data_IF_111614475768
#
_entry.id   IF_111614475768
#
_cell.length_a   1.000
_cell.length_b   1.000
_cell.length_c   1.000
_cell.angle_alpha   90.00
_cell.angle_beta   90.00
_cell.angle_gamma   90.00
#
_symmetry.space_group_name_H-M   'P 1'
#
loop_
_entity.id
_entity.type
_entity.pdbx_description
1 polymer ?
#
# COMPACT_ATOMS: atom_id res chain seq x y z
N UNK A 1 -15.74 -11.78 3.73
CA UNK A 1 -15.79 -11.22 5.14
C UNK A 1 -16.87 -11.63 5.99
N UNK A 2 -18.15 -10.51 5.33
CA UNK A 2 -19.70 -10.72 5.76
C UNK A 2 -20.30 -12.05 5.66
N UNK A 3 -19.58 -12.83 5.06
CA UNK A 3 -20.38 -14.59 4.83
C UNK A 3 -20.07 -15.49 6.19
N UNK A 4 -18.44 -14.69 6.55
CA UNK A 4 -18.21 -15.92 7.80
C UNK A 4 -18.28 -15.83 8.86
N UNK A 5 -19.93 -16.61 9.02
CA UNK A 5 -20.52 -16.67 10.05
C UNK A 5 -19.96 -17.50 11.67
N UNK A 6 -19.35 -18.39 11.24
CA UNK A 6 -18.46 -19.59 12.04
C UNK A 6 -17.30 -18.97 13.17
N UNK A 7 -16.78 -19.59 13.76
CA UNK A 7 -15.92 -19.38 14.66
C UNK A 7 -14.65 -18.97 14.27
N UNK A 8 -14.05 -19.29 12.64
CA UNK A 8 -13.15 -19.88 12.43
C UNK A 8 -12.56 -17.71 12.01
N UNK A 9 -11.13 -18.44 12.55
CA UNK A 9 -10.87 -16.64 12.93
C UNK A 9 -10.47 -16.11 11.61
N UNK A 10 -10.59 -14.90 11.46
CA UNK A 10 -11.10 -14.45 9.93
C UNK A 10 -9.77 -13.97 9.33
N UNK A 11 -8.58 -13.58 10.44
CA UNK A 11 -7.44 -13.35 9.69
C UNK A 11 -6.31 -14.35 9.17
N UNK A 12 -6.64 -15.63 9.79
CA UNK A 12 -6.27 -17.49 9.43
C UNK A 12 -6.63 -17.22 8.14
N UNK A 13 -7.91 -17.31 8.17
CA UNK A 13 -8.72 -17.05 6.67
C UNK A 13 -8.28 -16.78 5.26
N UNK A 14 -8.14 -15.45 5.97
CA UNK A 14 -7.37 -14.53 4.77
C UNK A 14 -6.01 -14.88 4.78
N UNK A 15 -4.98 -15.30 5.65
CA UNK A 15 -4.33 -16.00 5.03
C UNK A 15 -4.04 -17.49 4.32
N UNK A 16 -4.60 -17.89 4.96
CA UNK A 16 -4.98 -19.47 3.63
C UNK A 16 -5.58 -19.21 1.86
N UNK A 17 -6.16 -18.15 1.98
CA UNK A 17 -6.76 -17.18 0.95
C UNK A 17 -5.61 -16.82 0.12
N UNK A 18 -4.34 -15.93 0.67
CA UNK A 18 -3.59 -15.80 0.14
C UNK A 18 -2.62 -16.84 -0.54
N UNK A 19 -2.27 -17.57 0.70
CA UNK A 19 -1.41 -18.47 -0.22
C UNK A 19 -1.88 -19.63 -1.04
N UNK A 20 -3.16 -20.13 -1.30
CA UNK A 20 -3.73 -20.48 -2.21
C UNK A 20 -3.74 -19.79 -3.60
N UNK A 21 -4.48 -18.47 -3.56
CA UNK A 21 -4.12 -17.51 -4.47
C UNK A 21 -2.20 -17.25 -5.22
N UNK A 22 -1.10 -17.04 -4.14
CA UNK A 22 -0.22 -17.38 -4.50
C UNK A 22 0.44 -18.55 -5.12
N UNK A 23 0.29 -19.81 -4.64
CA UNK A 23 0.48 -20.47 -5.20
C UNK A 23 -0.30 -20.65 -6.87
N UNK A 24 -1.56 -20.51 -7.00
CA UNK A 24 -2.26 -20.67 -8.41
C UNK A 24 -1.83 -19.44 -9.49
N UNK A 25 -1.57 -18.06 -9.19
CA UNK A 25 -0.72 -17.34 -9.70
C UNK A 25 0.71 -17.70 -10.32
N UNK A 26 1.49 -18.45 -9.64
CA UNK A 26 2.53 -19.43 -9.84
C UNK A 26 2.33 -20.67 -10.64
N UNK A 27 1.45 -21.39 -10.64
CA UNK A 27 1.08 -22.13 -11.40
C UNK A 27 0.91 -21.31 -13.25
N UNK A 28 0.10 -20.05 -13.37
CA UNK A 28 -0.31 -19.71 -14.32
C UNK A 28 0.68 -18.78 -15.25
N UNK A 29 1.94 -18.08 -14.14
CA UNK A 29 2.76 -17.33 -14.94
C UNK A 29 4.33 -17.54 -13.88
N UNK A 30 5.60 -16.86 -14.58
CA UNK A 30 6.57 -16.56 -13.50
C UNK A 30 6.38 -15.68 -12.89
N UNK A 31 5.91 -15.45 -11.95
CA UNK A 31 5.59 -13.99 -10.73
C UNK A 31 6.43 -14.53 -9.98
N UNK A 32 6.92 -13.28 -9.53
CA UNK A 32 8.16 -12.85 -8.59
C UNK A 32 8.02 -11.62 -7.80
N UNK A 33 8.63 -11.31 -6.65
CA UNK A 33 8.18 -10.00 -6.29
C UNK A 33 9.16 -9.54 -5.31
N UNK A 34 10.01 -8.02 -6.24
CA UNK A 34 11.11 -7.76 -5.69
C UNK A 34 10.31 -6.42 -4.71
N UNK A 35 11.66 -6.63 -3.51
CA UNK A 35 10.92 -6.25 -1.92
C UNK A 35 12.34 -5.17 -1.62
N UNK A 36 11.88 -4.02 -0.88
CA UNK A 36 13.13 -3.70 -0.47
C UNK A 36 13.56 -4.04 0.84
N UNK A 37 14.53 -4.33 0.88
CA UNK A 37 14.85 -5.59 2.73
C UNK A 37 16.20 -4.62 2.78
N UNK A 38 16.14 -3.67 3.90
CA UNK A 38 17.73 -3.30 3.68
C UNK A 38 17.81 -3.63 4.97
N UNK A 39 19.40 -4.08 5.56
CA UNK A 39 19.70 -4.77 6.56
C UNK A 39 19.09 -4.58 7.72
N UNK A 40 18.75 -2.65 7.83
CA UNK A 40 18.56 -2.22 8.87
C UNK A 40 16.60 -2.31 9.45
N UNK A 41 15.94 -2.67 8.15
CA UNK A 41 14.20 -2.57 8.45
C UNK A 41 13.88 -3.54 7.57
N UNK A 42 13.99 -4.95 7.75
CA UNK A 42 13.77 -6.45 7.50
C UNK A 42 12.67 -6.56 7.39
N UNK A 43 11.62 -5.49 8.15
CA UNK A 43 10.04 -5.57 8.18
C UNK A 43 9.08 -5.79 6.85
N UNK A 44 9.99 -5.14 5.83
CA UNK A 44 9.34 -5.08 4.67
C UNK A 44 9.38 -6.72 3.99
N UNK A 45 9.87 -7.51 3.94
CA UNK A 45 9.78 -8.32 3.65
C UNK A 45 8.66 -9.77 4.45
N UNK A 46 8.42 -9.25 5.55
CA UNK A 46 7.62 -10.14 6.46
C UNK A 46 6.16 -9.67 5.74
N UNK A 47 6.08 -8.06 5.18
CA UNK A 47 4.67 -7.92 4.91
C UNK A 47 4.38 -8.33 3.34
N UNK A 48 5.80 -8.52 2.61
CA UNK A 48 5.47 -9.04 1.01
C UNK A 48 5.15 -10.83 1.51
N UNK A 49 5.69 -11.34 2.14
CA UNK A 49 5.77 -12.61 1.86
C UNK A 49 4.24 -13.07 3.05
N UNK A 50 3.62 -12.16 3.67
CA UNK A 50 2.22 -12.18 4.72
C UNK A 50 0.65 -12.07 3.35
N UNK A 51 1.33 -11.32 2.27
CA UNK A 51 0.84 -10.72 1.43
C UNK A 51 0.67 -11.52 0.47
N UNK A 52 2.03 -11.66 -0.33
CA UNK A 52 2.07 -12.78 -1.48
C UNK A 52 2.04 -14.02 -1.59
N UNK A 53 2.39 -14.61 -0.25
CA UNK A 53 2.91 -16.13 0.09
C UNK A 53 3.69 -16.35 0.35
N UNK A 54 3.69 -17.26 1.35
CA UNK A 54 5.23 -17.84 1.63
C UNK A 54 6.08 -18.47 0.73
N UNK A 55 5.48 -18.92 -0.27
CA UNK A 55 6.39 -19.52 -1.38
C UNK A 55 6.27 -18.91 -2.70
N UNK A 56 5.79 -17.89 -2.75
CA UNK A 56 6.14 -16.80 -3.58
C UNK A 56 7.34 -16.66 -3.96
N UNK A 57 8.13 -16.67 -5.10
CA UNK A 57 9.72 -16.18 -5.45
C UNK A 57 9.72 -14.76 -4.74
N UNK A 58 11.00 -14.29 -4.14
CA UNK A 58 11.29 -13.28 -3.53
C UNK A 58 12.67 -12.35 -3.23
N UNK A 59 12.89 -11.60 -4.08
CA UNK A 59 14.70 -10.83 -4.34
C UNK A 59 14.56 -9.95 -3.46
N UNK A 60 15.77 -9.73 -2.40
CA UNK A 60 15.66 -8.29 -1.79
C UNK A 60 16.68 -8.03 -2.44
N UNK A 61 15.89 -6.18 -2.25
CA UNK A 61 16.99 -5.35 -2.62
C UNK A 61 17.32 -4.25 -1.33
N UNK A 62 18.19 -3.60 -2.19
CA UNK A 62 19.05 -2.34 -0.49
C UNK A 62 18.50 -1.04 -1.26
N UNK A 63 17.82 -0.97 -2.40
CA UNK A 63 17.21 0.29 -1.91
C UNK A 63 16.03 0.51 -3.58
N UNK A 64 15.22 1.66 -3.25
CA UNK A 64 13.85 1.18 -3.73
C UNK A 64 14.25 1.73 -5.11
N UNK A 65 15.02 2.32 -6.00
CA UNK A 65 15.37 2.50 -7.26
C UNK A 65 15.64 1.17 -8.03
N UNK A 66 16.17 -0.10 -7.03
CA UNK A 66 16.53 -1.30 -7.52
C UNK A 66 15.02 -1.92 -7.45
N UNK A 67 14.26 -1.67 -6.78
CA UNK A 67 12.73 -2.33 -6.49
C UNK A 67 12.28 -2.23 -8.25
N UNK A 68 12.26 -0.93 -8.18
CA UNK A 68 11.28 -0.42 -9.50
C UNK A 68 11.80 -0.69 -10.69
N UNK A 69 13.41 -0.99 -10.84
CA UNK A 69 14.17 -1.01 -12.29
C UNK A 69 13.88 -2.81 -12.57
N UNK A 70 13.89 -3.90 -11.41
CA UNK A 70 13.31 -4.66 -11.87
C UNK A 70 12.39 -5.59 -12.03
N UNK A 71 11.12 -4.24 -11.15
CA UNK A 71 9.58 -4.48 -12.32
C UNK A 71 9.66 -3.79 -13.98
N UNK A 72 10.44 -3.00 -13.81
CA UNK A 72 10.48 -2.50 -14.88
C UNK A 72 11.32 -3.12 -16.47
N UNK A 73 11.71 -3.80 -15.91
CA UNK A 73 13.09 -5.14 -16.60
C UNK A 73 11.67 -6.15 -16.46
N UNK A 74 10.90 -6.68 -15.88
CA UNK A 74 10.18 -7.50 -15.80
C UNK A 74 10.58 -8.94 -15.09
N UNK A 75 11.74 -8.47 -14.54
CA UNK A 75 12.81 -9.72 -13.99
C UNK A 75 11.44 -9.75 -12.24
N UNK A 76 10.74 -9.02 -12.10
CA UNK A 76 9.40 -8.82 -10.87
C UNK A 76 7.87 -8.28 -11.37
N UNK A 77 7.28 -9.05 -10.98
CA UNK A 77 5.68 -9.00 -11.68
C UNK A 77 5.19 -8.06 -10.54
N UNK A 78 5.61 -7.69 -9.15
CA UNK A 78 5.55 -6.77 -8.26
C UNK A 78 6.83 -6.50 -7.30
N UNK A 79 6.75 -4.93 -6.78
CA UNK A 79 7.93 -4.15 -6.34
C UNK A 79 7.14 -4.41 -4.71
N UNK A 80 7.74 -4.31 -3.50
CA UNK A 80 7.47 -4.18 -2.67
C UNK A 80 8.32 -2.78 -1.67
N UNK A 81 7.76 -1.33 -1.86
CA UNK A 81 8.31 -0.52 -1.68
C UNK A 81 8.47 0.41 -0.25
N UNK A 82 8.79 1.40 0.67
CA UNK A 82 8.37 1.82 1.66
C UNK A 82 7.32 2.91 1.71
N UNK A 83 6.62 3.29 2.60
CA UNK A 83 5.79 4.44 2.43
C UNK A 83 6.12 5.08 2.35
N UNK A 84 6.10 6.82 0.97
CA UNK A 84 6.89 7.73 1.02
C UNK A 84 6.97 8.56 2.63
N UNK A 85 7.69 9.33 2.63
CA UNK A 85 8.16 10.26 3.90
C UNK A 85 7.90 11.78 2.96
N UNK A 86 7.36 12.41 4.23
CA UNK A 86 7.57 13.80 3.74
C UNK A 86 9.11 14.73 3.56
N UNK A 87 10.10 14.12 4.18
CA UNK A 87 11.47 14.36 4.50
C UNK A 87 12.09 13.55 3.81
N UNK A 88 11.87 12.80 3.00
CA UNK A 88 13.11 12.37 1.81
C UNK A 88 13.59 12.98 0.94
N UNK A 89 15.15 13.06 0.84
CA UNK A 89 16.02 13.94 0.18
C UNK A 89 15.83 13.42 -1.43
N UNK A 90 15.40 12.00 -1.41
CA UNK A 90 15.66 11.33 -2.72
C UNK A 90 14.12 10.29 -2.86
N UNK A 91 12.76 10.92 -2.74
CA UNK A 91 11.77 10.11 -2.72
C UNK A 91 11.83 9.01 -3.85
N UNK A 92 11.41 8.12 -3.81
CA UNK A 92 11.72 6.79 -4.95
C UNK A 92 10.09 6.96 -5.75
N UNK A 93 9.52 7.63 -5.21
CA UNK A 93 8.03 7.48 -6.21
C UNK A 93 8.10 8.60 -7.55
N UNK A 94 9.26 10.03 -7.24
CA UNK A 94 9.50 10.18 -8.19
C UNK A 94 10.02 9.82 -9.20
N UNK A 95 10.12 8.58 -9.86
CA UNK A 95 10.80 7.63 -10.34
C UNK A 95 9.35 7.21 -11.49
N UNK A 96 8.19 6.82 -10.82
CA UNK A 96 7.02 6.66 -11.42
C UNK A 96 6.58 7.84 -12.18
N UNK A 97 7.26 9.52 -12.16
CA UNK A 97 7.06 10.83 -12.49
C UNK A 97 6.76 10.03 -14.29
N UNK A 98 6.90 8.90 -14.86
CA UNK A 98 7.53 9.11 -16.46
C UNK A 98 5.86 8.69 -16.97
N UNK A 99 5.74 9.56 -18.05
CA UNK A 99 4.61 8.96 -18.91
C UNK A 99 4.89 8.02 -19.63
N UNK A 100 5.40 7.60 -19.60
CA UNK A 100 5.54 6.49 -20.73
C UNK A 100 5.06 4.90 -20.01
N UNK A 101 3.79 4.32 -20.89
CA UNK A 101 2.96 3.71 -20.98
C UNK A 101 3.15 2.24 -20.29
N UNK A 102 4.41 2.30 -20.40
CA UNK A 102 5.05 0.94 -19.10
C UNK A 102 5.53 1.15 -17.70
N UNK A 103 5.61 2.16 -17.48
CA UNK A 103 5.94 2.50 -15.81
C UNK A 103 4.84 2.05 -14.63
N UNK A 104 5.63 1.45 -14.12
CA UNK A 104 4.67 0.92 -13.17
C UNK A 104 4.44 1.86 -11.90
N UNK A 105 3.14 1.28 -11.74
CA UNK A 105 2.25 2.54 -10.74
C UNK A 105 1.47 1.05 -9.13
N UNK A 106 1.28 2.45 -8.44
CA UNK A 106 0.85 1.86 -7.14
C UNK A 106 -0.72 0.79 -7.28
N UNK A 107 -0.29 -0.55 -6.52
CA UNK A 107 -1.45 -1.27 -6.92
C UNK A 107 -1.95 -2.40 -5.48
N UNK A 108 -1.42 -1.87 -4.43
CA UNK A 108 -1.83 -2.14 -2.83
C UNK A 108 -1.09 -1.26 -1.98
N UNK A 109 -1.50 -1.32 -0.78
CA UNK A 109 -0.79 -0.54 0.36
C UNK A 109 -1.51 -2.46 1.58
N UNK A 110 0.24 -2.04 2.40
CA UNK A 110 0.33 -3.13 2.61
C UNK A 110 0.46 -2.62 4.63
N UNK A 111 0.43 -3.18 5.20
CA UNK A 111 -0.47 -4.91 5.30
C UNK A 111 -2.00 -4.08 4.91
N UNK A 112 -2.50 -5.42 4.23
CA UNK A 112 -3.55 -5.36 3.57
C UNK A 112 -4.77 -5.58 4.97
N UNK A 113 -4.20 -6.23 5.80
CA UNK A 113 -5.42 -6.66 6.86
C UNK A 113 -4.33 -6.52 8.25
N UNK A 114 -4.81 -7.50 8.94
CA UNK A 114 -4.35 -7.66 10.71
C UNK A 114 -2.23 -8.39 10.24
N UNK A 115 -1.67 -7.27 11.03
CA UNK A 115 -0.16 -7.79 10.33
C UNK A 115 0.12 -9.04 11.01
N UNK A 116 -0.27 -9.54 12.00
CA UNK A 116 0.07 -10.86 12.32
C UNK A 116 0.94 -11.08 12.83
N UNK A 117 2.23 -11.97 12.57
CA UNK A 117 3.12 -11.81 13.65
C UNK A 117 4.38 -11.23 12.93
N UNK A 118 4.10 -10.05 12.16
CA UNK A 118 5.15 -9.04 11.64
C UNK A 118 5.46 -8.45 12.82
N UNK A 119 7.13 -8.29 12.82
CA UNK A 119 7.87 -7.85 13.83
C UNK A 119 7.19 -6.33 13.97
N UNK A 120 7.32 -5.85 15.44
CA UNK A 120 7.10 -4.90 15.76
C UNK A 120 7.22 -3.21 15.09
N UNK A 121 8.16 -3.53 14.83
CA UNK A 121 8.31 -2.15 13.86
C UNK A 121 8.50 -2.52 12.46
N UNK A 122 7.31 -3.14 12.30
CA UNK A 122 6.52 -3.38 10.66
C UNK A 122 6.20 -2.11 10.29
N UNK A 123 6.91 -1.38 9.56
CA UNK A 123 6.74 -0.86 8.57
C UNK A 123 5.18 -0.70 7.52
N UNK A 124 4.29 0.07 7.08
CA UNK A 124 3.74 0.76 6.13
C UNK A 124 4.31 0.08 4.93
N UNK A 125 3.90 -0.42 3.84
CA UNK A 125 4.68 -0.68 2.46
C UNK A 125 3.60 0.28 1.06
N UNK A 126 4.12 0.19 0.17
CA UNK A 126 3.12 0.08 -1.06
C UNK A 126 3.54 -0.83 -2.08
N UNK A 127 2.84 -1.56 -2.40
CA UNK A 127 3.21 -2.46 -3.79
C UNK A 127 3.13 -2.07 -5.21
N UNK A 128 3.78 -1.85 -5.82
CA UNK A 128 4.04 -1.43 -7.33
C UNK A 128 3.71 -2.45 -8.35
N UNK A 129 3.30 -2.08 -9.77
CA UNK A 129 3.26 -3.34 -10.69
C UNK A 129 2.97 -2.34 -12.06
N UNK A 130 2.83 -3.44 -13.14
CA UNK A 130 2.18 -3.12 -14.40
C UNK A 130 0.92 -3.68 -14.67
N UNK A 131 -0.28 -4.08 -13.86
CA UNK A 131 -1.29 -4.59 -14.06
C UNK A 131 -2.61 -3.45 -14.51
N UNK A 132 -3.41 -3.79 -14.73
CA UNK A 132 -4.77 -2.80 -15.01
C UNK A 132 -5.49 -2.70 -13.64
N UNK A 133 -5.55 -1.96 -12.85
CA UNK A 133 -6.35 -1.70 -11.50
C UNK A 133 -7.90 -1.37 -11.88
N UNK A 134 -8.57 -2.51 -10.69
CA UNK A 134 -10.02 -1.70 -10.90
C UNK A 134 -10.31 -1.37 -10.12
N UNK A 135 -11.62 -0.77 -10.27
CA UNK A 135 -12.07 -0.05 -8.40
C UNK A 135 -12.62 -1.78 -8.01
N UNK A 136 -12.47 -1.20 -6.44
CA UNK A 136 -13.13 -1.89 -5.42
C UNK A 136 -14.08 -1.67 -4.78
N UNK A 137 -14.44 -0.29 -4.76
CA UNK A 137 -15.75 0.15 -3.88
C UNK A 137 -14.96 0.96 -2.45
N UNK A 138 -13.57 0.79 -2.35
CA UNK A 138 -13.26 1.26 -0.65
C UNK A 138 -11.86 1.53 -1.45
N UNK A 139 -11.48 2.52 -2.03
CA UNK A 139 -10.20 2.82 -2.99
C UNK A 139 -9.87 3.62 -2.28
N UNK A 140 -8.11 3.88 -2.76
CA UNK A 140 -7.49 5.57 -2.66
C UNK A 140 -6.38 5.50 -3.83
N UNK A 141 -6.52 6.38 -4.19
CA UNK A 141 -5.87 6.69 -5.56
C UNK A 141 -4.67 8.25 -5.08
N UNK A 142 -3.63 7.61 -5.41
CA UNK A 142 -2.19 8.55 -5.29
C UNK A 142 -1.87 9.48 -7.07
N UNK A 143 -1.52 10.60 -6.56
CA UNK A 143 -1.47 11.52 -7.31
C UNK A 143 0.07 12.29 -7.08
N UNK A 144 0.73 12.33 -8.42
CA UNK A 144 1.51 13.76 -7.87
C UNK A 144 1.45 14.84 -9.07
N UNK A 145 1.97 16.30 -8.37
CA UNK A 145 1.40 16.66 -9.14
C UNK A 145 3.14 17.72 -9.23
N UNK A 146 3.35 18.24 -10.38
CA UNK A 146 4.44 19.87 -10.30
C UNK A 146 4.09 20.66 -11.01
N UNK A 147 4.33 21.69 -9.57
CA UNK A 147 3.45 23.19 -9.46
C UNK A 147 5.04 23.98 -9.51
N UNK A 148 4.38 25.50 -9.61
CA UNK A 148 5.63 26.69 -9.46
C UNK A 148 5.37 26.29 -7.79
N UNK A 149 6.75 27.54 -7.53
CA UNK A 149 7.13 27.50 -5.90
C UNK A 149 5.62 28.57 -4.94
N UNK A 150 4.90 29.11 -5.83
CA UNK A 150 4.09 29.82 -4.83
C UNK A 150 3.46 28.85 -4.89
N UNK A 151 2.76 27.91 -5.07
CA UNK A 151 1.54 27.45 -4.85
C UNK A 151 1.97 26.38 -3.77
N UNK A 152 1.03 27.03 -2.34
CA UNK A 152 1.04 25.98 -0.78
C UNK A 152 0.36 24.89 -1.57
N UNK A 153 0.91 24.14 -0.57
CA UNK A 153 0.36 22.59 -0.50
C UNK A 153 -1.30 22.82 0.48
N UNK A 154 -1.29 23.89 1.20
CA UNK A 154 -2.92 23.88 1.52
C UNK A 154 -3.85 24.82 0.47
N UNK A 155 -3.25 25.01 -0.59
CA UNK A 155 -3.60 25.49 -1.59
C UNK A 155 -4.44 24.24 -2.40
N UNK A 156 -3.71 23.75 -2.94
CA UNK A 156 -3.27 22.01 -3.57
C UNK A 156 -4.62 21.53 -2.49
N UNK A 157 -4.34 21.04 -1.32
CA UNK A 157 -5.79 20.19 -0.76
C UNK A 157 -6.93 21.02 -0.58
N UNK A 158 -6.85 22.28 -0.27
CA UNK A 158 -8.11 23.06 -0.43
C UNK A 158 -9.24 23.23 -2.02
N UNK A 159 -8.78 23.13 -2.61
CA UNK A 159 -8.95 23.45 -4.50
C UNK A 159 -9.43 21.94 -4.77
N UNK A 160 -8.80 20.81 -3.93
CA UNK A 160 -9.32 19.16 -4.80
C UNK A 160 -10.33 19.16 -3.87
N UNK A 161 -10.35 19.36 -2.26
CA UNK A 161 -11.45 19.16 -1.72
C UNK A 161 -12.87 20.37 -2.12
N UNK A 162 -12.78 21.47 -2.60
CA UNK A 162 -13.32 22.23 -3.26
C UNK A 162 -14.36 21.89 -4.51
N UNK A 163 -13.54 20.82 -5.10
CA UNK A 163 -14.02 19.96 -6.66
C UNK A 163 -14.38 18.67 -6.14
N UNK A 164 -14.56 18.47 -4.23
CA UNK A 164 -15.43 17.46 -4.04
C UNK A 164 -14.35 16.04 -4.12
N UNK A 165 -13.17 15.90 -4.04
CA UNK A 165 -11.88 15.01 -4.31
C UNK A 165 -11.07 15.02 -2.83
N UNK A 166 -12.03 14.79 -1.47
CA UNK A 166 -11.10 14.77 -0.36
C UNK A 166 -9.77 14.08 -0.64
N UNK A 167 -8.84 14.71 0.18
CA UNK A 167 -7.45 14.13 -0.17
C UNK A 167 -6.37 14.50 0.99
N UNK A 168 -5.71 13.60 1.03
CA UNK A 168 -4.59 13.53 2.36
C UNK A 168 -3.18 14.02 1.62
N UNK A 169 -2.12 14.85 1.81
CA UNK A 169 -0.87 15.56 1.88
C UNK A 169 0.05 14.23 2.39
N UNK A 170 0.98 13.34 1.69
CA UNK A 170 2.12 12.45 1.67
C UNK A 170 3.11 13.17 1.92
N UNK A 171 3.98 13.66 0.39
CA UNK A 171 5.40 14.30 0.51
C UNK A 171 5.07 15.28 -0.32
N UNK A 172 6.39 16.11 0.02
CA UNK A 172 6.88 16.99 -1.36
C UNK A 172 8.70 16.78 -1.67
N UNK A 173 8.72 17.24 -2.98
CA UNK A 173 10.11 17.46 -3.36
C UNK A 173 10.42 18.83 -4.19
N UNK A 174 11.05 19.43 -3.26
CA UNK A 174 11.44 20.91 -4.00
C UNK A 174 12.89 20.82 -5.10
N UNK A 175 12.47 21.34 -6.14
CA UNK A 175 13.54 21.25 -7.04
C UNK A 175 14.05 22.88 -7.90
N UNK A 176 14.52 23.13 -8.08
CA UNK A 176 14.99 24.73 -7.87
C UNK A 176 13.97 25.76 -9.24
N UNK A 177 13.13 25.34 -10.03
CA UNK A 177 12.25 25.86 -10.61
C UNK A 177 10.76 25.55 -10.08
N UNK A 178 10.58 24.28 -10.06
CA UNK A 178 8.94 23.18 -9.27
C UNK A 178 8.82 22.49 -8.20
N UNK A 179 7.72 22.38 -7.50
CA UNK A 179 7.75 21.92 -6.75
C UNK A 179 6.60 20.38 -6.72
N UNK A 180 7.12 19.38 -6.57
CA UNK A 180 6.75 18.03 -6.67
C UNK A 180 6.01 17.32 -5.83
N UNK A 181 4.63 17.46 -5.86
CA UNK A 181 3.83 17.04 -4.36
C UNK A 181 3.06 16.01 -4.56
N UNK A 182 2.90 14.99 -3.83
CA UNK A 182 2.38 13.70 -3.96
C UNK A 182 1.28 13.68 -2.61
N UNK A 183 0.39 13.47 -3.58
CA UNK A 183 -1.14 13.41 -2.48
C UNK A 183 -1.82 12.17 -3.03
N UNK A 184 -2.47 12.10 -1.72
CA UNK A 184 -3.68 10.71 -1.79
C UNK A 184 -5.26 10.87 -1.38
N UNK A 185 -5.92 10.39 -2.64
CA UNK A 185 -7.29 11.28 -3.29
C UNK A 185 -7.95 9.90 -2.42
N UNK A 186 -9.25 10.18 -1.78
CA UNK A 186 -10.40 9.09 -1.62
C UNK A 186 -10.91 8.68 -2.40
N UNK A 187 -11.01 7.28 -2.82
CA UNK A 187 -11.75 6.93 -3.66
C UNK A 187 -10.59 6.25 -5.10
N UNK A 188 -11.35 5.62 -5.93
CA UNK A 188 -10.95 5.58 -7.30
C UNK A 188 -11.60 6.53 -8.47
N UNK A 189 -10.07 7.21 -8.56
CA UNK A 189 -9.95 8.58 -9.57
C UNK A 189 -9.27 7.77 -10.54
N UNK A 190 -10.19 7.73 -11.84
CA UNK A 190 -9.50 7.48 -12.85
C UNK A 190 -8.82 8.90 -13.88
N UNK A 191 -7.95 8.43 -14.81
CA UNK A 191 -7.45 9.88 -15.53
C UNK A 191 -8.18 10.25 -16.44
N UNK A 192 -8.66 11.60 -16.71
CA UNK A 192 -9.86 12.29 -17.38
C UNK A 192 -11.16 12.19 -16.25
N UNK A 193 -10.90 11.82 -14.94
CA UNK A 193 -11.94 12.59 -14.19
C UNK A 193 -12.26 13.82 -14.24
N UNK A 194 -13.74 14.38 -14.35
CA UNK A 194 -14.00 15.85 -14.61
C UNK A 194 -13.71 16.63 -13.82
N UNK A 195 -13.61 16.42 -12.05
CA UNK A 195 -13.24 17.22 -11.21
C UNK A 195 -11.58 17.10 -11.00
N UNK A 196 -10.93 16.92 -11.55
CA UNK A 196 -9.51 16.61 -11.70
C UNK A 196 -9.10 18.00 -13.35
N UNK A 197 -10.29 17.95 -14.03
CA UNK A 197 -10.37 18.73 -15.15
C UNK A 197 -10.46 20.13 -14.38
N UNK A 198 -11.35 20.45 -13.84
CA UNK A 198 -12.15 21.21 -13.04
C UNK A 198 -10.87 21.95 -12.36
N UNK A 199 -10.16 21.23 -11.43
CA UNK A 199 -8.69 21.85 -10.63
C UNK A 199 -7.72 22.18 -11.72
N UNK A 200 -7.18 21.02 -12.85
CA UNK A 200 -6.90 21.82 -13.39
C UNK A 200 -6.57 22.96 -13.51
N UNK A 201 -7.89 23.50 -14.41
CA UNK A 201 -8.66 24.74 -14.63
C UNK A 201 -8.51 26.13 -13.71
N UNK A 202 -8.45 25.08 -12.42
CA UNK A 202 -8.39 26.42 -11.24
C UNK A 202 -6.83 26.97 -11.18
N UNK A 203 -6.36 26.08 -11.31
CA UNK A 203 -4.31 26.32 -10.60
C UNK A 203 -3.88 26.65 -12.13
N UNK A 204 -4.68 26.57 -13.09
CA UNK A 204 -3.89 26.97 -14.47
C UNK A 204 -2.80 26.90 -15.19
N UNK A 205 -1.64 27.67 -15.15
CA UNK A 205 -0.28 27.68 -15.46
C UNK A 205 0.85 27.89 -14.74
N UNK A 206 0.19 27.55 -13.30
CA UNK A 206 0.80 27.63 -11.75
C UNK A 206 1.00 25.76 -11.77
N UNK A 207 0.17 24.82 -12.45
CA UNK A 207 0.29 23.44 -12.26
C UNK A 207 0.80 23.28 -13.62
N UNK A 208 1.73 22.54 -14.09
CA UNK A 208 2.11 22.21 -15.02
C UNK A 208 1.85 20.66 -15.54
N UNK A 209 2.49 19.70 -14.20
CA UNK A 209 1.59 18.55 -14.76
C UNK A 209 0.33 18.24 -13.39
N UNK A 210 0.28 16.77 -13.58
CA UNK A 210 -0.91 16.29 -12.75
C UNK A 210 -0.62 14.54 -13.08
N UNK A 211 -0.26 14.05 -12.66
CA UNK A 211 0.33 12.41 -12.97
C UNK A 211 -0.78 11.51 -11.82
N UNK A 212 -1.49 10.26 -12.60
CA UNK A 212 -1.97 9.41 -11.72
C UNK A 212 -0.75 8.43 -11.63
N UNK A 213 -0.02 8.18 -10.16
CA UNK A 213 0.36 7.04 -9.76
C UNK A 213 -0.45 5.52 -9.21
N UNK A 214 -1.51 5.30 -9.31
CA UNK A 214 -2.14 4.54 -9.30
C UNK A 214 -3.25 4.48 -8.39
N UNK A 215 -3.53 3.35 -7.69
CA UNK A 215 -4.40 3.42 -6.80
C UNK A 215 -4.46 1.52 -6.49
N UNK A 216 -5.38 1.65 -4.74
CA UNK A 216 -5.19 0.60 -4.38
C UNK A 216 -6.56 0.08 -3.15
N UNK A 217 -6.82 -0.46 -3.06
CA UNK A 217 -8.29 -1.12 -2.32
C UNK A 217 -7.88 -0.62 -0.78
N UNK A 218 -8.31 0.10 -0.32
CA UNK A 218 -8.12 0.59 1.31
C UNK A 218 -8.18 -0.60 2.05
N UNK A 219 -6.83 -0.86 2.80
CA UNK A 219 -6.78 -1.99 4.05
C UNK A 219 -8.10 -2.04 4.86
N UNK A 220 -8.08 -3.77 4.81
CA UNK A 220 -9.31 -3.83 5.69
C UNK A 220 -8.99 -3.37 7.63
N UNK A 221 -9.48 -2.77 7.96
CA UNK A 221 -9.42 -2.51 9.45
C UNK A 221 -8.99 -3.85 10.29
N UNK A 222 -8.57 -3.19 11.61
CA UNK A 222 -8.51 -4.37 12.26
C UNK A 222 -9.72 -5.28 13.09
N UNK A 223 -10.55 -4.33 13.16
CA UNK A 223 -12.00 -4.73 13.86
C UNK A 223 -12.43 -5.73 12.80
N UNK A 224 -12.35 -5.63 11.14
CA UNK A 224 -13.09 -6.72 10.39
C UNK A 224 -12.50 -8.20 10.37
N UNK A 225 -11.53 -8.44 11.67
CA UNK A 225 -10.78 -9.46 11.94
C UNK A 225 -11.39 -9.97 13.23
N UNK A 226 -12.02 -9.22 14.29
CA UNK A 226 -11.91 -9.28 15.43
C UNK A 226 -13.24 -10.29 15.14
N UNK A 227 -13.43 -11.79 15.32
CA UNK A 227 -14.45 -12.32 16.04
C UNK A 227 -15.08 -12.08 17.65
N UNK A 228 -15.96 -11.66 17.57
CA UNK A 228 -16.77 -11.03 18.47
C UNK A 228 -16.40 -12.37 19.79
N UNK A 229 -15.42 -12.00 20.76
CA UNK A 229 -15.28 -13.29 21.15
C UNK A 229 -16.33 -13.24 22.29
N UNK A 230 -17.14 -14.45 22.13
CA UNK A 230 -17.92 -15.43 23.03
C UNK A 230 -17.10 -15.32 24.29
N UNK A 231 -17.52 -14.89 25.51
CA UNK A 231 -17.08 -14.69 26.56
C UNK A 231 -16.83 -16.16 27.14
N UNK A 232 -16.27 -17.40 26.64
CA UNK A 232 -16.09 -18.38 27.28
C UNK A 232 -15.38 -18.53 28.50
N UNK A 233 -15.85 -18.22 29.73
CA UNK A 233 -14.75 -18.53 30.79
C UNK A 233 -14.39 -19.53 30.96
N UNK A 234 -13.24 -19.61 30.80
CA UNK A 234 -12.50 -21.23 31.37
C UNK A 234 -12.27 -21.15 32.37
N UNK A 235 -13.05 -22.47 32.73
CA UNK A 235 -12.91 -23.01 34.26
C UNK A 235 -11.88 -22.89 34.57
N UNK A 236 -11.75 -22.34 36.24
CA UNK A 236 -10.10 -22.51 37.00
C UNK A 236 -9.99 -23.78 37.01
N UNK A 237 -8.30 -23.81 37.03
CA UNK A 237 -8.31 -25.33 37.29
C UNK A 237 -8.20 -25.63 38.35
N UNK A 238 -8.74 -26.68 39.28
CA UNK A 238 -8.10 -26.25 40.70
C UNK A 238 -7.41 -26.79 41.31
N UNK A 239 -6.45 -26.35 41.88
CA UNK A 239 -5.31 -26.67 42.41
C UNK A 239 -5.50 -28.20 42.99
N UNK A 240 -5.01 -29.11 42.63
CA UNK A 240 -4.89 -30.12 43.21
C UNK A 240 -3.85 -30.33 44.32
N UNK A 241 -3.75 -30.18 45.70
CA UNK A 241 -3.50 -30.17 46.81
C UNK A 241 -2.70 -31.49 46.93
N UNK A 242 -1.39 -31.78 46.87
CA UNK A 242 -0.94 -32.65 47.08
C UNK A 242 -0.49 -32.37 48.64
N UNK A 243 -1.52 -33.55 49.71
CA UNK A 243 -1.03 -33.77 51.12
C UNK A 243 0.18 -34.37 50.93
N UNK A 244 1.02 -34.66 51.75
CA UNK A 244 2.17 -35.07 52.41
C UNK A 244 1.62 -35.62 53.25
N UNK A 245 1.75 -36.95 53.60
CA UNK A 245 1.52 -38.05 54.51
C UNK A 245 3.14 -38.86 55.06
N UNK A 246 3.39 -38.61 55.74
CA UNK A 246 4.43 -39.98 56.63
C UNK A 246 5.80 -39.64 56.22
#
# INVERSE_FOLDING_TARGET
>A
MRRNKGGFPAATLVRMWRELLGATVQLQSSFAVAVYAPPQTPGYWDLARDHYGSHTPMVPYRSPSQVIGAVMDGQAAVGVLPMPAEDDPDPWWRQLLSTDGNAPHIIARLPFGARGNARPNGADALAIGRGTEQPTGEDRTFFATENAPDISRARIVSTLSGHGLACTFIALCEHADSINTLIEIDGFVPVGDPRLERFRAELGKSLSRLLRLGSYAVPLAPAAFSTAKTAGRMPAMAEATIGAKG
#
